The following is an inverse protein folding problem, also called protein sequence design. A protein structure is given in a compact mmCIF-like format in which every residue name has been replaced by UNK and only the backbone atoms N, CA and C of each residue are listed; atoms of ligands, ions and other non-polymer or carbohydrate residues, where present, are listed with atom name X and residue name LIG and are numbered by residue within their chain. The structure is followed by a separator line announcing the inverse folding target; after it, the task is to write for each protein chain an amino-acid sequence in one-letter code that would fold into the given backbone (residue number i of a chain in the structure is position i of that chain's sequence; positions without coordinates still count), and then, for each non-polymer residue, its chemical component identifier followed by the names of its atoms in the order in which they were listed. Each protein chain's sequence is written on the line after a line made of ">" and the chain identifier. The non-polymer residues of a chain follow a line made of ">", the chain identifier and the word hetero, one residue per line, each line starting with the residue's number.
data_IF_723687456437
#
_entry.id   IF_723687456437
#
_cell.length_a   1.000
_cell.length_b   1.000
_cell.length_c   1.000
_cell.angle_alpha   90.00
_cell.angle_beta   90.00
_cell.angle_gamma   90.00
#
_symmetry.space_group_name_H-M   'P 1'
#
loop_
_entity.id
_entity.type
_entity.pdbx_description
1 polymer ?
#
# COMPACT_ATOMS: atom_id res chain seq x y z
N UNK A 1 11.48 29.05 -19.74
CA UNK A 1 12.66 28.13 -19.54
C UNK A 1 13.40 27.28 -18.30
N UNK A 2 13.09 26.03 -17.99
CA UNK A 2 13.41 25.68 -17.18
C UNK A 2 14.55 24.82 -16.72
N UNK A 3 15.10 25.75 -16.08
CA UNK A 3 16.83 25.73 -15.79
C UNK A 3 17.34 24.89 -15.12
N UNK A 4 16.52 23.86 -14.87
CA UNK A 4 17.14 22.71 -14.42
C UNK A 4 18.14 21.64 -14.74
N UNK A 5 18.71 21.77 -15.62
CA UNK A 5 19.37 20.95 -16.26
C UNK A 5 19.44 19.35 -16.54
N UNK A 6 18.02 18.94 -16.46
CA UNK A 6 17.21 17.78 -16.15
C UNK A 6 16.48 17.53 -17.45
N UNK A 7 17.21 16.48 -18.35
CA UNK A 7 16.75 15.91 -19.62
C UNK A 7 16.33 14.56 -19.56
N UNK A 8 15.31 14.49 -19.39
CA UNK A 8 14.25 12.72 -19.25
C UNK A 8 14.38 12.01 -20.79
N UNK A 9 14.53 11.08 -20.62
CA UNK A 9 14.67 10.05 -21.55
C UNK A 9 13.94 9.10 -21.53
N UNK A 10 12.67 8.98 -20.93
CA UNK A 10 11.77 8.09 -21.17
C UNK A 10 11.00 7.93 -22.66
N UNK A 11 10.81 8.39 -23.59
CA UNK A 11 10.60 8.19 -24.87
C UNK A 11 11.30 7.11 -25.72
N UNK A 12 12.76 6.81 -24.61
CA UNK A 12 13.89 6.04 -25.60
C UNK A 12 14.09 5.15 -24.56
N UNK A 13 13.31 4.79 -23.81
CA UNK A 13 13.84 3.46 -23.03
C UNK A 13 12.28 1.99 -23.25
N UNK A 14 12.66 1.17 -23.19
CA UNK A 14 11.29 -0.09 -23.20
C UNK A 14 10.25 0.46 -22.30
N UNK A 15 8.97 0.22 -22.92
CA UNK A 15 7.77 0.94 -22.39
C UNK A 15 6.99 -0.07 -21.41
N UNK A 16 6.32 0.22 -20.95
CA UNK A 16 5.52 -0.55 -19.54
C UNK A 16 4.82 -1.64 -20.00
N UNK A 17 4.60 -1.58 -21.73
CA UNK A 17 3.42 -2.64 -22.07
C UNK A 17 4.34 -3.32 -22.58
N UNK A 18 5.53 -3.25 -22.90
CA UNK A 18 7.04 -4.22 -23.40
C UNK A 18 7.01 -5.26 -21.92
N UNK A 19 7.72 -4.60 -20.65
CA UNK A 19 7.87 -5.13 -19.50
C UNK A 19 6.68 -6.23 -19.06
N UNK A 20 5.48 -5.52 -19.16
CA UNK A 20 4.22 -6.66 -18.64
C UNK A 20 3.97 -7.69 -19.98
N UNK A 21 4.19 -7.60 -21.06
CA UNK A 21 3.92 -9.02 -22.29
C UNK A 21 5.63 -9.67 -21.64
N UNK A 22 6.43 -9.40 -20.97
CA UNK A 22 7.72 -9.97 -20.79
C UNK A 22 7.22 -10.66 -19.40
N UNK A 23 6.80 -10.52 -18.21
CA UNK A 23 6.11 -10.50 -17.22
C UNK A 23 4.99 -11.60 -17.33
N UNK A 24 4.26 -11.55 -18.57
CA UNK A 24 3.11 -12.20 -18.84
C UNK A 24 1.58 -11.59 -17.63
N UNK A 25 2.09 -10.17 -16.93
CA UNK A 25 0.88 -10.08 -16.30
C UNK A 25 0.64 -8.25 -16.22
N UNK A 26 0.27 -7.81 -15.81
CA UNK A 26 0.46 -6.17 -15.50
C UNK A 26 0.71 -6.00 -13.84
N UNK A 27 1.30 -4.60 -13.81
CA UNK A 27 1.53 -4.44 -12.60
C UNK A 27 0.15 -2.96 -12.61
N UNK A 28 0.65 -3.51 -10.84
CA UNK A 28 -0.70 -2.61 -10.16
C UNK A 28 -0.23 -2.40 -8.44
N UNK A 29 -0.91 -1.21 -8.13
CA UNK A 29 -0.95 -0.76 -6.67
C UNK A 29 -1.68 -0.97 -5.38
N UNK A 30 -1.87 -2.25 -5.26
CA UNK A 30 -2.75 -2.30 -4.00
C UNK A 30 -2.32 -2.04 -2.56
N UNK A 31 -2.84 -1.22 -2.19
CA UNK A 31 -2.24 -0.10 -1.31
C UNK A 31 -3.90 -0.19 0.19
N UNK A 32 -2.93 -0.45 0.65
CA UNK A 32 -3.85 -0.82 1.98
C UNK A 32 -3.84 -0.02 3.18
N UNK A 33 -4.78 0.28 3.23
CA UNK A 33 -4.95 1.41 4.63
C UNK A 33 -5.48 0.69 5.56
N UNK A 34 -5.34 1.60 6.89
CA UNK A 34 -6.25 1.00 8.67
C UNK A 34 -5.10 1.18 9.93
N UNK A 35 -5.81 1.10 10.90
CA UNK A 35 -5.08 1.53 11.78
C UNK A 35 -3.98 0.28 12.31
N UNK A 36 -2.94 0.85 12.77
CA UNK A 36 -1.92 -0.08 13.32
C UNK A 36 -3.10 -1.34 14.79
N UNK A 37 -2.11 -2.72 14.01
CA UNK A 37 -2.76 -3.66 14.44
C UNK A 37 -3.94 -4.32 13.69
N UNK A 38 -5.01 -3.23 12.87
CA UNK A 38 -5.63 -4.13 12.07
C UNK A 38 -5.29 -4.80 10.98
N UNK A 39 -4.18 -5.69 11.01
CA UNK A 39 -4.10 -6.86 9.92
C UNK A 39 -3.69 -6.68 8.77
N UNK A 40 -3.38 -5.53 7.70
CA UNK A 40 -2.75 -5.03 6.64
C UNK A 40 -1.54 -6.02 6.33
N UNK A 41 -0.86 -6.37 7.32
CA UNK A 41 0.56 -6.82 6.75
C UNK A 41 0.20 -8.51 6.50
N UNK A 42 -0.30 -8.67 7.92
CA UNK A 42 -1.20 -10.06 7.69
C UNK A 42 -1.69 -10.63 6.19
N UNK A 43 -2.23 -9.83 6.11
CA UNK A 43 -3.18 -9.96 5.19
C UNK A 43 -2.08 -10.36 3.46
N UNK A 44 -1.22 -8.86 3.63
CA UNK A 44 -0.66 -8.69 2.64
C UNK A 44 0.47 -9.63 2.20
N UNK A 45 0.93 -10.03 3.15
CA UNK A 45 2.03 -11.47 3.31
C UNK A 45 1.17 -12.71 2.57
N UNK A 46 -0.37 -13.07 3.21
CA UNK A 46 -1.15 -13.86 2.87
C UNK A 46 -1.47 -13.64 1.18
N UNK A 47 -1.35 -12.72 0.83
CA UNK A 47 -2.00 -12.11 -0.20
C UNK A 47 -0.40 -12.24 -1.65
N UNK A 48 0.61 -12.03 -1.04
CA UNK A 48 2.01 -11.90 -1.85
C UNK A 48 2.17 -13.42 -2.07
N UNK A 49 1.98 -14.68 -1.28
CA UNK A 49 2.07 -16.19 -1.07
C UNK A 49 1.18 -16.69 -2.16
N UNK A 50 -0.24 -16.03 -2.11
CA UNK A 50 -0.94 -16.77 -3.28
C UNK A 50 -0.97 -16.22 -4.25
N UNK A 51 -0.63 -14.91 -4.75
CA UNK A 51 -0.06 -14.07 -5.86
C UNK A 51 1.49 -15.04 -6.85
N UNK A 52 1.77 -15.43 -5.69
CA UNK A 52 3.42 -16.20 -6.04
C UNK A 52 3.10 -17.46 -6.61
N UNK A 53 2.13 -18.22 -5.95
CA UNK A 53 1.65 -19.63 -6.52
C UNK A 53 1.00 -19.54 -7.56
N UNK A 54 0.39 -18.59 -8.36
CA UNK A 54 -0.20 -18.50 -9.51
C UNK A 54 0.86 -18.10 -10.68
N UNK A 55 2.07 -18.17 -10.39
CA UNK A 55 3.15 -17.09 -11.11
C UNK A 55 3.23 -16.12 -11.40
N UNK A 56 2.53 -15.18 -10.46
CA UNK A 56 2.43 -13.34 -10.91
C UNK A 56 3.37 -12.93 -9.58
N UNK A 57 4.60 -12.41 -10.44
CA UNK A 57 5.48 -11.41 -9.16
C UNK A 57 4.89 -10.24 -8.99
N UNK A 58 5.14 -10.11 -7.24
CA UNK A 58 4.92 -9.35 -6.60
C UNK A 58 6.25 -8.84 -5.81
N UNK A 59 5.85 -7.76 -5.03
CA UNK A 59 6.26 -6.91 -3.97
C UNK A 59 5.89 -6.26 -2.88
N UNK A 60 5.73 -6.38 -1.87
CA UNK A 60 5.73 -5.57 -0.60
C UNK A 60 6.38 -4.52 0.17
N UNK A 61 5.70 -3.76 -0.02
CA UNK A 61 6.42 -2.59 0.88
C UNK A 61 5.61 -1.88 2.18
N UNK A 62 6.49 -2.41 2.94
CA UNK A 62 5.73 -2.59 4.35
C UNK A 62 6.26 -1.13 5.27
N UNK A 63 5.26 -0.56 5.73
CA UNK A 63 5.76 0.73 6.33
C UNK A 63 6.76 0.29 7.48
N UNK A 64 7.17 -0.54 8.17
CA UNK A 64 8.38 -0.80 9.06
C UNK A 64 9.60 -1.10 8.73
N UNK A 65 9.65 -1.87 7.48
CA UNK A 65 10.27 -2.13 6.55
C UNK A 65 10.95 -1.12 5.68
N UNK A 66 10.35 -0.24 5.00
CA UNK A 66 10.53 0.97 4.72
C UNK A 66 11.56 1.90 5.36
N UNK A 67 10.94 1.99 6.85
CA UNK A 67 11.59 2.80 7.52
C UNK A 67 13.17 2.57 7.59
N UNK A 68 13.09 1.08 7.94
CA UNK A 68 14.60 0.54 7.96
C UNK A 68 15.69 1.07 6.99
N UNK A 69 15.23 1.40 5.54
CA UNK A 69 16.02 1.86 4.46
C UNK A 69 15.32 3.29 3.22
N UNK A 70 14.96 3.07 2.51
CA UNK A 70 14.81 4.58 1.96
C UNK A 70 13.94 5.36 2.93
N UNK A 71 13.61 5.17 3.57
CA UNK A 71 12.71 6.18 4.94
C UNK A 71 13.45 6.35 6.27
N UNK A 72 14.34 5.76 6.48
CA UNK A 72 15.61 6.20 7.18
C UNK A 72 15.67 7.76 7.42
N UNK A 73 15.25 7.96 8.81
CA UNK A 73 15.63 9.59 9.15
C UNK A 73 13.94 10.26 9.49
N UNK A 74 13.12 9.55 8.96
CA UNK A 74 11.95 9.87 8.69
C UNK A 74 11.08 9.87 10.09
N UNK A 75 10.55 10.78 10.56
CA UNK A 75 9.94 10.62 11.92
C UNK A 75 8.38 10.71 11.70
N UNK A 76 7.75 10.69 12.70
CA UNK A 76 5.70 11.01 12.53
C UNK A 76 5.37 11.93 12.43
N UNK A 77 6.35 13.27 12.27
CA UNK A 77 5.33 14.98 11.98
C UNK A 77 4.32 14.38 11.05
N UNK A 78 3.80 15.88 10.16
CA UNK A 78 2.78 15.92 9.55
C UNK A 78 3.03 15.43 7.74
N UNK A 79 4.50 16.37 8.32
CA UNK A 79 5.54 16.73 7.06
C UNK A 79 6.06 15.55 6.43
N UNK A 80 6.73 14.77 7.75
CA UNK A 80 7.36 13.20 7.57
C UNK A 80 6.36 12.42 6.94
N UNK A 81 5.27 12.03 7.22
CA UNK A 81 4.00 11.15 7.15
C UNK A 81 3.91 11.57 5.27
N UNK A 82 3.76 12.84 5.28
CA UNK A 82 3.72 13.03 3.57
C UNK A 82 4.47 12.94 3.06
N UNK A 83 6.04 12.90 3.27
CA UNK A 83 7.31 12.41 2.39
C UNK A 83 7.07 11.20 2.37
N UNK A 84 7.32 10.27 3.29
CA UNK A 84 7.39 9.01 3.70
C UNK A 84 5.83 8.19 2.49
N UNK A 85 4.67 8.83 2.40
CA UNK A 85 3.71 8.14 1.25
C UNK A 85 4.19 8.53 -0.40
N UNK A 86 4.68 10.09 -0.11
CA UNK A 86 5.09 10.60 -1.33
C UNK A 86 6.27 9.66 -2.04
N UNK A 87 7.71 9.11 -0.82
CA UNK A 87 8.30 8.45 -1.26
C UNK A 87 8.04 6.47 -2.38
N UNK A 88 7.17 6.28 -1.24
CA UNK A 88 6.56 4.89 -1.17
C UNK A 88 5.78 5.23 -2.92
N UNK A 89 4.92 6.33 -2.99
CA UNK A 89 4.07 6.04 -3.94
C UNK A 89 5.13 6.04 -5.44
N UNK A 90 6.09 6.96 -4.92
CA UNK A 90 6.82 7.29 -6.16
C UNK A 90 8.40 6.04 -6.65
N UNK A 91 8.46 4.81 -5.74
CA UNK A 91 8.88 3.53 -5.70
C UNK A 91 8.14 3.19 -6.04
N UNK A 92 6.41 2.89 -5.63
CA UNK A 92 6.01 1.69 -5.85
C UNK A 92 5.49 2.18 -7.53
N UNK A 93 5.28 3.24 -8.09
CA UNK A 93 4.96 3.90 -9.77
C UNK A 93 6.01 2.99 -10.50
N UNK A 94 7.41 3.02 -9.85
CA UNK A 94 8.38 2.43 -10.59
C UNK A 94 8.14 0.79 -10.26
N UNK A 95 7.79 0.04 -9.99
CA UNK A 95 7.42 -0.81 -10.31
C UNK A 95 6.00 -1.52 -10.66
N UNK A 96 5.18 -0.59 -10.50
CA UNK A 96 4.21 -0.49 -11.61
C UNK A 96 4.61 -0.34 -13.10
N UNK A 97 5.30 0.13 -13.43
CA UNK A 97 5.55 0.91 -14.81
C UNK A 97 6.70 0.20 -15.36
N UNK A 98 7.09 -1.56 -14.17
CA UNK A 98 7.79 -2.41 -14.61
C UNK A 98 7.06 -3.78 -14.77
N UNK A 99 5.80 -3.52 -14.44
CA UNK A 99 4.44 -4.22 -14.98
C UNK A 99 4.57 -5.72 -13.41
N UNK A 100 5.15 -4.88 -12.32
CA UNK A 100 4.84 -5.86 -10.87
C UNK A 100 4.29 -5.15 -9.95
N UNK A 101 3.22 -6.20 -9.88
CA UNK A 101 2.50 -6.34 -8.90
C UNK A 101 2.65 -5.38 -7.15
N UNK A 102 2.28 -4.23 -7.12
CA UNK A 102 3.12 -3.51 -5.71
C UNK A 102 2.01 -3.82 -4.93
N UNK A 103 2.04 -4.36 -3.70
CA UNK A 103 1.28 -4.63 -2.02
C UNK A 103 2.29 -3.31 -1.08
N UNK A 104 1.56 -2.43 -0.85
CA UNK A 104 1.99 -1.16 0.01
C UNK A 104 0.95 -1.32 1.41
N UNK A 105 1.46 -1.74 2.52
CA UNK A 105 1.04 -1.91 3.88
C UNK A 105 1.25 -0.40 4.75
N UNK A 106 0.79 0.28 4.81
CA UNK A 106 0.87 1.42 5.14
C UNK A 106 -0.32 2.19 5.93
N UNK A 107 -0.78 3.18 7.04
CA UNK A 107 -2.07 3.32 7.76
C UNK A 107 -1.99 4.40 7.36
N UNK A 108 -1.39 5.41 6.37
CA UNK A 108 -2.22 6.61 5.66
C UNK A 108 -3.24 6.81 6.57
N UNK A 109 -3.12 7.56 7.66
CA UNK A 109 -4.27 8.18 8.29
C UNK A 109 -5.15 9.19 7.52
N UNK A 110 -4.97 9.73 6.59
CA UNK A 110 -5.87 11.02 5.84
C UNK A 110 -6.18 10.64 4.24
N UNK A 111 -7.09 10.86 4.35
CA UNK A 111 -7.94 11.20 2.50
C UNK A 111 -6.62 11.56 2.00
N UNK A 112 -6.15 13.26 2.32
CA UNK A 112 -5.25 13.92 1.29
C UNK A 112 -3.89 12.94 1.10
N UNK A 113 -3.40 12.02 2.14
CA UNK A 113 -1.83 11.29 1.94
C UNK A 113 -2.50 10.04 1.21
N UNK A 114 -3.55 9.26 0.86
CA UNK A 114 -3.98 8.08 -0.01
C UNK A 114 -4.15 8.64 -1.44
N UNK A 115 -4.65 10.02 -1.41
CA UNK A 115 -5.63 10.62 -2.76
C UNK A 115 -3.58 11.00 -3.33
N UNK A 116 -2.70 11.38 -2.56
CA UNK A 116 -1.49 12.00 -2.85
C UNK A 116 -0.64 10.79 -3.60
N UNK A 117 -1.00 9.66 -3.21
CA UNK A 117 -0.61 8.40 -3.32
C UNK A 117 -0.83 7.86 -4.57
N UNK A 118 -2.50 7.99 -4.64
CA UNK A 118 -3.00 7.98 -6.01
C UNK A 118 -2.80 8.58 -7.24
N UNK A 119 -2.73 10.16 -6.97
CA UNK A 119 -2.42 10.70 -8.08
C UNK A 119 -0.59 10.63 -8.65
N UNK A 120 0.08 10.25 -7.81
CA UNK A 120 1.71 10.21 -7.94
C UNK A 120 1.45 8.59 -9.10
N UNK A 121 0.79 7.28 -9.08
CA UNK A 121 0.85 6.39 -9.24
C UNK A 121 0.26 6.07 -10.52
N UNK A 122 -1.21 7.13 -10.24
CA UNK A 122 -2.29 6.50 -11.68
C UNK A 122 -3.37 5.85 -10.74
N UNK A 123 -4.44 6.83 -10.68
CA UNK A 123 -5.84 6.09 -10.58
C UNK A 123 -6.37 4.79 -10.96
N UNK A 124 -5.93 4.94 -12.26
CA UNK A 124 -6.39 3.41 -13.03
C UNK A 124 -5.42 1.90 -12.71
N UNK A 125 -4.00 2.23 -11.81
CA UNK A 125 -3.29 1.45 -11.68
C UNK A 125 -3.52 1.15 -9.93
N UNK A 126 -3.87 2.31 -9.15
CA UNK A 126 -3.95 2.69 -7.73
C UNK A 126 -5.42 1.81 -7.03
N UNK A 127 -5.29 0.92 -6.43
CA UNK A 127 -6.46 -0.17 -5.99
C UNK A 127 -6.06 0.05 -4.11
N UNK A 128 -7.31 0.76 -3.51
CA UNK A 128 -7.09 1.05 -2.14
C UNK A 128 -8.24 0.29 -1.37
N UNK A 129 -7.64 -0.64 -0.34
CA UNK A 129 -8.03 -1.92 0.31
C UNK A 129 -8.33 -0.94 1.83
N UNK A 130 -9.51 -1.10 2.68
CA UNK A 130 -9.62 -0.30 3.27
C UNK A 130 -9.45 -1.52 4.43
N UNK A 131 -8.55 -1.70 5.40
CA UNK A 131 -8.64 -2.95 6.38
C UNK A 131 -9.72 -2.26 7.76
N UNK A 132 -10.54 -2.50 7.43
CA UNK A 132 -11.60 -1.93 8.54
C UNK A 132 -11.91 -2.34 9.93
N UNK A 133 -10.87 -2.69 10.84
CA UNK A 133 -11.05 -3.31 11.95
C UNK A 133 -11.23 -2.47 13.07
N UNK A 134 -11.94 -2.95 14.12
CA UNK A 134 -12.65 -1.63 15.24
C UNK A 134 -11.65 -1.34 15.96
N UNK A 135 -11.18 -0.40 16.47
CA UNK A 135 -10.43 0.64 17.15
C UNK A 135 -9.56 -0.78 18.71
N UNK A 136 -11.15 -0.83 19.26
CA UNK A 136 -10.50 -1.76 20.62
C UNK A 136 -9.97 -3.61 19.64
N UNK A 137 -10.47 -4.14 19.02
CA UNK A 137 -9.77 -5.11 18.69
C UNK A 137 -8.33 -4.87 17.91
N UNK A 138 -7.95 -3.90 17.41
CA UNK A 138 -6.57 -3.13 17.30
C UNK A 138 -5.94 -2.96 18.42
N UNK A 139 -6.36 -2.56 19.48
CA UNK A 139 -5.88 -2.13 20.87
C UNK A 139 -5.59 -3.33 21.75
N UNK A 140 -6.55 -3.97 21.56
CA UNK A 140 -6.77 -5.50 22.29
C UNK A 140 -5.02 -6.54 21.33
N UNK A 141 -5.48 -6.65 20.28
CA UNK A 141 -3.79 -7.17 19.78
C UNK A 141 -2.41 -6.72 20.01
N UNK A 142 -2.42 -4.72 20.09
CA UNK A 142 -1.59 -4.44 20.32
C UNK A 142 -0.16 -4.86 20.11
N UNK A 143 0.12 -5.65 18.92
CA UNK A 143 1.14 -6.33 18.81
C UNK A 143 2.69 -5.97 18.72
N UNK A 144 2.65 -4.32 18.73
CA UNK A 144 3.96 -3.95 18.85
C UNK A 144 3.88 -3.14 20.39
N UNK A 145 2.91 -3.16 21.08
CA UNK A 145 3.10 -2.68 22.50
C UNK A 145 3.03 -0.95 22.09
N UNK A 146 2.48 -0.40 21.39
CA UNK A 146 2.30 0.99 20.41
C UNK A 146 0.95 1.70 21.22
N UNK A 147 -0.08 0.59 21.38
CA UNK A 147 -1.35 1.55 22.07
C UNK A 147 -1.19 1.51 23.21
N UNK A 148 -0.63 0.46 24.23
CA UNK A 148 -0.10 0.73 25.48
C UNK A 148 0.41 1.85 25.65
N UNK A 149 1.67 2.12 25.27
CA UNK A 149 2.84 3.40 24.91
C UNK A 149 2.05 4.79 24.89
N UNK A 150 1.05 4.74 23.52
CA UNK A 150 0.33 5.99 23.24
C UNK A 150 -0.75 5.89 24.39
N UNK A 151 -1.33 5.28 24.84
CA UNK A 151 -2.28 5.72 26.37
C UNK A 151 -1.65 5.84 27.44
N UNK A 152 -0.12 5.53 27.79
CA UNK A 152 0.54 6.61 28.78
C UNK A 152 0.98 7.54 28.36
N UNK A 153 0.71 8.48 27.09
CA UNK A 153 1.39 9.58 26.38
C UNK A 153 3.12 9.39 26.56
N UNK A 154 3.62 8.06 26.01
CA UNK A 154 4.65 7.82 25.68
C UNK A 154 4.75 8.21 23.86
N UNK A 155 4.11 7.66 23.53
CA UNK A 155 3.58 8.30 21.95
C UNK A 155 2.45 9.45 21.15
N UNK A 156 3.24 10.06 20.95
CA UNK A 156 2.64 11.37 20.77
C UNK A 156 2.13 11.16 19.29
N UNK A 157 0.79 11.82 18.53
CA UNK A 157 0.17 11.68 17.44
C UNK A 157 -0.39 10.38 16.96
N UNK A 158 0.02 9.53 17.62
CA UNK A 158 -0.28 8.13 17.57
C UNK A 158 -1.76 8.13 16.69
N UNK A 159 -2.27 7.76 15.50
CA UNK A 159 -3.49 7.37 14.47
C UNK A 159 -4.56 6.24 15.23
N UNK A 160 -5.35 7.17 15.91
CA UNK A 160 -6.61 5.93 16.13
C UNK A 160 -6.74 6.37 17.81
N UNK A 161 -5.78 7.01 18.65
CA UNK A 161 -5.57 7.58 19.72
C UNK A 161 -5.71 8.96 20.27
N UNK A 162 -4.19 9.62 19.74
CA UNK A 162 -4.19 10.88 19.96
C UNK A 162 -3.97 11.58 18.44
N UNK A 163 -4.40 11.05 17.57
CA UNK A 163 -4.44 11.24 15.88
C UNK A 163 -5.49 10.84 15.46
N UNK A 164 -6.15 12.08 14.61
CA UNK A 164 -7.27 11.22 13.50
C UNK A 164 -7.05 10.32 12.73
N UNK A 165 -7.69 9.14 12.27
CA UNK A 165 -8.06 8.53 11.29
C UNK A 165 -8.88 8.67 10.34
N UNK A 166 -9.05 8.66 8.97
CA UNK A 166 -9.86 9.10 8.40
C UNK A 166 -10.52 7.92 7.17
N UNK A 167 -11.05 7.28 7.37
CA UNK A 167 -11.84 6.03 6.40
C UNK A 167 -12.02 6.92 4.79
N UNK A 168 -11.89 5.46 4.15
CA UNK A 168 -11.61 6.26 2.65
C UNK A 168 -13.36 6.00 2.73
N UNK A 169 -13.97 6.97 1.42
CA UNK A 169 -15.04 7.05 1.32
C UNK A 169 -15.60 5.75 0.45
N UNK A 170 -14.85 5.55 -0.48
CA UNK A 170 -14.91 4.52 -1.58
C UNK A 170 -13.88 3.86 -1.85
N UNK A 171 -13.31 2.60 -0.84
CA UNK A 171 -12.31 2.03 -1.34
C UNK A 171 -12.77 0.75 -2.40
N UNK A 172 -11.78 0.42 -3.15
CA UNK A 172 -12.00 -0.70 -3.76
C UNK A 172 -12.51 -2.01 -2.90
N UNK A 173 -12.09 -2.51 -1.97
CA UNK A 173 -12.51 -3.47 -1.19
C UNK A 173 -12.52 -2.98 0.60
N UNK A 174 -13.22 -3.33 1.59
CA UNK A 174 -13.26 -2.86 2.80
C UNK A 174 -12.79 -4.83 3.15
N UNK A 175 -12.67 -4.64 4.34
CA UNK A 175 -11.74 -6.16 4.70
C UNK A 175 -12.30 -5.88 6.65
N UNK A 176 -13.09 -6.20 7.44
CA UNK A 176 -13.07 -6.10 8.52
C UNK A 176 -12.39 -7.93 9.32
N UNK A 177 -11.37 -7.63 9.25
CA UNK A 177 -9.84 -8.98 9.94
C UNK A 177 -10.66 -9.14 11.52
N UNK A 178 -11.48 -8.65 12.17
CA UNK A 178 -12.05 -8.89 13.57
C UNK A 178 -13.11 -10.05 12.98
N UNK A 179 -13.53 -10.32 11.72
CA UNK A 179 -14.54 -11.05 11.54
C UNK A 179 -14.41 -12.43 10.54
N UNK A 180 -13.28 -11.30 9.71
CA UNK A 180 -12.94 -12.52 8.33
C UNK A 180 -11.24 -13.03 8.44
N UNK A 181 -11.62 -14.30 8.36
CA UNK A 181 -9.96 -15.06 8.76
C UNK A 181 -9.27 -14.91 7.38
N UNK A 182 -7.54 -14.86 7.33
CA UNK A 182 -7.22 -14.32 6.53
C UNK A 182 -7.48 -15.01 4.71
N UNK A 183 -7.78 -16.74 5.17
CA UNK A 183 -7.76 -17.08 3.60
C UNK A 183 -9.13 -16.41 3.19
N UNK A 184 -10.21 -16.06 3.61
CA UNK A 184 -11.30 -15.43 2.66
C UNK A 184 -10.90 -13.90 2.77
N UNK A 185 -10.07 -13.20 3.11
CA UNK A 185 -9.89 -11.81 2.76
C UNK A 185 -8.71 -11.96 1.80
N UNK A 186 -7.79 -12.82 1.77
CA UNK A 186 -7.28 -13.04 0.29
C UNK A 186 -8.02 -13.54 -0.85
N UNK A 187 -9.07 -14.74 -0.41
CA UNK A 187 -10.12 -15.16 -1.46
C UNK A 187 -10.82 -13.53 -2.27
N UNK A 188 -11.60 -12.27 -1.53
CA UNK A 188 -11.88 -11.27 -1.68
C UNK A 188 -10.99 -10.46 -2.57
N UNK A 189 -9.77 -10.48 -2.24
CA UNK A 189 -8.91 -9.48 -2.69
C UNK A 189 -8.60 -10.01 -3.91
N UNK A 190 -8.43 -11.45 -4.24
CA UNK A 190 -8.04 -12.67 -5.15
C UNK A 190 -9.21 -11.81 -6.56
N UNK A 191 -10.28 -11.89 -6.10
CA UNK A 191 -11.44 -11.31 -7.08
C UNK A 191 -11.39 -10.21 -7.75
N UNK A 192 -11.29 -9.33 -6.88
CA UNK A 192 -10.87 -8.14 -7.13
C UNK A 192 -9.69 -7.48 -8.14
N UNK A 193 -8.64 -8.44 -7.77
CA UNK A 193 -6.96 -7.95 -8.23
C UNK A 193 -7.03 -8.70 -9.50
N UNK A 194 -7.24 -10.17 -9.71
CA UNK A 194 -6.51 -10.92 -10.55
C UNK A 194 -7.48 -10.37 -11.94
N UNK A 195 -8.50 -10.14 -12.24
CA UNK A 195 -8.69 -9.34 -13.70
C UNK A 195 -8.16 -8.39 -14.11
N UNK A 196 -7.64 -7.78 -13.09
CA UNK A 196 -6.86 -6.02 -13.32
C UNK A 196 -5.27 -6.61 -13.48
N UNK A 197 -4.67 -7.60 -13.21
CA UNK A 197 -2.97 -7.94 -13.21
C UNK A 197 -2.64 -8.88 -14.40
N UNK A 198 -3.84 -10.31 -14.47
CA UNK A 198 -3.87 -11.00 -15.25
C UNK A 198 -3.92 -10.21 -17.08
N UNK A 199 -3.09 -10.57 -17.97
CA UNK A 199 -3.09 -10.34 -19.55
C UNK A 199 -3.99 -11.43 -19.92
N UNK A 200 -4.58 -10.62 -20.67
CA UNK A 200 -5.94 -11.59 -21.18
C UNK A 200 -5.13 -12.22 -22.64
N UNK A 201 -5.01 -13.39 -22.96
CA UNK A 201 -4.01 -13.61 -24.01
C UNK A 201 -4.39 -13.33 -25.59
N UNK A 202 -5.78 -12.40 -25.56
CA UNK A 202 -6.60 -12.03 -26.78
C UNK A 202 -6.21 -10.30 -27.02
N UNK A 203 -5.41 -10.41 -27.66
CA UNK A 203 -5.21 -8.74 -28.30
C UNK A 203 -4.02 -8.80 -29.23
#
# INVERSE_FOLDING_TARGET
>A
MNDNHIYPIFDRMLGRADKERLLGQRGAMIWFTGLSGSGKSTVAIALERELQRRGLVCRILDGDNIRTGINAGLGFSAEDRVENIRRIAEVGRLFVDTGIITIAAFVSPTNELRELASRIIGPNDFIEIYVDTPLEVCEQRDVKGLYAKARRGEVKEFTGISAPFEAPENPALRLDTSRLPVGESVGRLLELILPRVTLNEKA
#
